data_IF_293106671088
#
_entry.id   IF_293106671088
#
_cell.length_a   1.000
_cell.length_b   1.000
_cell.length_c   1.000
_cell.angle_alpha   90.00
_cell.angle_beta   90.00
_cell.angle_gamma   90.00
#
_symmetry.space_group_name_H-M   'P 1'
#
loop_
_entity.id
_entity.type
_entity.pdbx_description
1 polymer ?
#
# COMPACT_ATOMS: atom_id res chain seq x y z
N UNK A 1 32.24 16.85 8.80
CA UNK A 1 31.58 16.06 9.02
C UNK A 1 31.78 14.80 8.33
N UNK A 2 32.52 14.04 7.61
CA UNK A 2 32.10 13.10 6.74
C UNK A 2 31.60 11.99 6.42
N UNK A 3 29.95 12.25 6.32
CA UNK A 3 28.98 11.37 6.07
C UNK A 3 29.10 10.44 5.27
N UNK A 4 29.06 9.28 5.39
CA UNK A 4 29.08 8.30 4.11
C UNK A 4 27.74 7.90 4.29
N UNK A 5 27.20 7.55 3.09
CA UNK A 5 25.37 7.56 2.82
C UNK A 5 25.13 6.04 2.24
N UNK A 6 24.63 5.19 2.63
CA UNK A 6 24.32 3.80 1.55
C UNK A 6 22.77 4.16 1.21
N UNK A 7 22.64 3.65 -0.31
CA UNK A 7 21.60 4.31 -1.18
C UNK A 7 21.22 2.86 -1.74
N UNK A 8 19.70 2.52 -1.94
CA UNK A 8 19.28 1.55 -2.38
C UNK A 8 18.33 1.48 -3.58
N UNK A 9 17.99 1.49 -4.86
CA UNK A 9 17.37 2.07 -5.63
C UNK A 9 17.26 0.71 -6.68
N UNK A 10 15.63 0.98 -7.16
CA UNK A 10 15.47 0.47 -8.49
C UNK A 10 16.79 0.45 -9.62
N UNK A 11 16.36 -0.62 -10.44
CA UNK A 11 17.25 0.27 -11.54
C UNK A 11 16.62 1.33 -12.22
N UNK A 12 16.95 2.16 -11.98
CA UNK A 12 15.95 3.66 -12.50
C UNK A 12 16.74 4.57 -13.25
N UNK A 13 16.41 4.91 -14.36
CA UNK A 13 16.91 5.47 -14.98
C UNK A 13 17.70 6.99 -14.87
N UNK A 14 16.52 7.58 -13.63
CA UNK A 14 16.93 9.03 -12.81
C UNK A 14 18.25 8.52 -11.88
N UNK A 15 18.39 7.71 -11.32
CA UNK A 15 19.23 7.27 -10.07
C UNK A 15 20.64 7.31 -10.59
N UNK A 16 20.45 6.22 -11.76
CA UNK A 16 22.11 5.97 -12.68
C UNK A 16 22.20 7.69 -13.54
N UNK A 17 21.56 7.96 -13.33
CA UNK A 17 22.13 9.69 -14.13
C UNK A 17 22.43 10.72 -13.69
N UNK A 18 21.59 10.35 -12.27
CA UNK A 18 21.97 11.07 -11.54
C UNK A 18 23.26 10.74 -11.04
N UNK A 19 24.07 9.35 -10.78
CA UNK A 19 24.89 9.62 -10.17
C UNK A 19 26.26 9.35 -11.04
N UNK A 20 25.96 9.32 -12.33
CA UNK A 20 26.88 9.64 -13.14
C UNK A 20 27.38 11.17 -13.83
N UNK A 21 26.24 11.93 -13.52
CA UNK A 21 26.57 13.11 -13.65
C UNK A 21 27.15 13.75 -12.77
N UNK A 22 27.57 13.35 -11.38
CA UNK A 22 27.90 13.72 -10.05
C UNK A 22 29.55 13.45 -9.61
N UNK A 23 30.60 13.32 -11.05
CA UNK A 23 31.47 12.31 -10.68
C UNK A 23 32.66 13.16 -9.63
N UNK A 24 32.12 14.23 -8.96
CA UNK A 24 33.00 14.76 -7.89
C UNK A 24 32.61 14.21 -6.46
N UNK A 25 31.00 13.24 -6.48
CA UNK A 25 30.95 12.40 -5.63
C UNK A 25 31.84 10.93 -5.49
N UNK A 26 32.48 10.78 -4.24
CA UNK A 26 33.08 8.95 -4.01
C UNK A 26 32.14 8.16 -3.85
N UNK A 27 31.40 7.32 -5.14
CA UNK A 27 30.54 6.42 -4.83
C UNK A 27 30.87 5.24 -5.61
N UNK A 28 30.29 3.87 -4.95
CA UNK A 28 31.25 3.05 -5.36
C UNK A 28 29.20 2.10 -5.09
N UNK A 29 29.46 1.54 -6.98
CA UNK A 29 28.17 0.75 -7.62
C UNK A 29 27.95 -0.41 -6.95
N UNK A 30 27.03 -1.16 -6.62
CA UNK A 30 26.54 -2.68 -6.64
C UNK A 30 25.49 -3.14 -7.19
N UNK A 31 25.23 -3.51 -8.66
CA UNK A 31 24.33 -3.92 -9.46
C UNK A 31 24.00 -5.02 -9.12
N UNK A 32 22.75 -5.59 -8.06
CA UNK A 32 22.46 -6.72 -7.37
C UNK A 32 22.16 -8.01 -8.86
N UNK A 33 21.52 -7.32 -9.86
CA UNK A 33 21.25 -8.24 -11.07
C UNK A 33 22.11 -8.62 -11.93
N UNK A 34 23.57 -8.12 -11.62
CA UNK A 34 24.62 -8.80 -12.50
C UNK A 34 24.85 -10.54 -11.75
N UNK A 35 24.95 -10.17 -10.26
CA UNK A 35 25.42 -11.53 -9.61
C UNK A 35 24.73 -12.73 -10.07
N UNK A 36 25.37 -13.76 -10.67
CA UNK A 36 25.52 -15.04 -11.14
C UNK A 36 24.57 -15.80 -10.39
N UNK A 37 23.51 -16.47 -11.11
CA UNK A 37 21.95 -17.01 -10.23
C UNK A 37 22.73 -18.33 -9.78
N UNK A 38 23.40 -19.23 -9.40
CA UNK A 38 24.13 -20.24 -9.00
C UNK A 38 24.19 -19.34 -7.28
N UNK A 39 24.59 -18.58 -7.23
CA UNK A 39 25.24 -17.61 -6.19
C UNK A 39 23.53 -17.26 -5.38
N UNK A 40 22.93 -16.62 -6.23
CA UNK A 40 21.52 -16.46 -5.56
C UNK A 40 20.94 -17.22 -5.37
N UNK A 41 20.76 -18.27 -5.42
CA UNK A 41 19.96 -19.80 -5.59
C UNK A 41 20.50 -20.59 -4.16
N UNK A 42 22.04 -20.19 -3.94
CA UNK A 42 22.72 -20.69 -2.63
C UNK A 42 22.15 -20.00 -1.53
N UNK A 43 21.86 -18.75 -1.71
CA UNK A 43 21.57 -17.71 -0.67
C UNK A 43 20.56 -18.13 -0.39
N UNK A 44 19.71 -17.80 -1.49
CA UNK A 44 17.88 -18.63 -1.01
C UNK A 44 17.88 -20.08 -0.92
N UNK A 45 18.58 -20.61 -0.85
CA UNK A 45 18.16 -21.92 -0.09
C UNK A 45 18.59 -22.13 1.57
N UNK A 46 19.89 -20.99 1.85
CA UNK A 46 20.42 -20.97 2.95
C UNK A 46 19.30 -20.54 3.73
N UNK A 47 18.47 -19.29 2.82
CA UNK A 47 17.57 -18.63 4.10
C UNK A 47 16.28 -19.44 3.95
N UNK A 48 16.13 -20.19 3.03
CA UNK A 48 15.05 -21.09 3.25
C UNK A 48 15.25 -22.03 4.23
N UNK A 49 16.10 -22.86 4.41
CA UNK A 49 16.52 -23.79 5.14
C UNK A 49 16.72 -23.47 6.80
N UNK A 50 16.89 -21.91 6.76
CA UNK A 50 17.67 -21.56 8.04
C UNK A 50 16.07 -21.82 8.50
N UNK A 51 14.73 -20.71 8.06
CA UNK A 51 13.43 -20.29 7.96
C UNK A 51 12.38 -21.63 8.38
N UNK A 52 12.97 -22.71 7.48
CA UNK A 52 11.78 -23.63 7.55
C UNK A 52 12.34 -24.43 9.09
N UNK A 53 13.64 -24.49 8.87
CA UNK A 53 14.32 -24.75 10.10
C UNK A 53 13.28 -24.89 11.64
N UNK A 54 13.09 -23.10 11.89
CA UNK A 54 12.67 -22.39 12.53
C UNK A 54 10.76 -22.27 12.60
N UNK A 55 10.47 -22.78 11.43
CA UNK A 55 8.78 -23.09 11.75
C UNK A 55 8.54 -24.82 11.62
N UNK A 56 9.71 -25.54 11.56
CA UNK A 56 9.59 -27.18 12.18
C UNK A 56 9.60 -26.94 13.46
N UNK A 57 10.64 -26.54 13.84
CA UNK A 57 10.88 -26.35 15.84
C UNK A 57 9.38 -25.69 16.27
N UNK A 58 8.92 -24.64 15.91
CA UNK A 58 7.53 -24.17 16.32
C UNK A 58 6.62 -24.71 16.46
N UNK A 59 6.34 -25.50 15.08
CA UNK A 59 5.03 -26.36 15.22
C UNK A 59 5.91 -28.05 15.28
N UNK A 60 6.61 -28.14 15.76
CA UNK A 60 6.90 -29.49 16.21
C UNK A 60 7.16 -30.52 15.07
N UNK A 61 7.62 -30.51 14.01
CA UNK A 61 7.33 -31.37 13.08
C UNK A 61 8.30 -32.51 13.02
N UNK A 62 8.60 -33.38 12.65
CA UNK A 62 9.65 -34.40 12.22
C UNK A 62 10.87 -34.09 11.63
N UNK A 63 12.45 -34.17 12.28
CA UNK A 63 13.47 -33.77 11.85
C UNK A 63 13.57 -33.63 10.21
N UNK A 64 13.23 -34.36 9.44
CA UNK A 64 13.22 -34.83 8.12
C UNK A 64 12.20 -33.83 7.01
N UNK A 65 11.37 -32.92 7.94
CA UNK A 65 10.58 -32.05 7.43
C UNK A 65 11.61 -30.61 6.91
N UNK A 66 11.35 -30.12 5.78
CA UNK A 66 10.17 -30.54 4.90
C UNK A 66 10.94 -31.16 3.86
N UNK A 67 11.92 -31.88 3.99
CA UNK A 67 12.88 -32.56 3.57
C UNK A 67 14.01 -31.97 2.25
N UNK A 68 14.90 -32.45 1.66
CA UNK A 68 15.95 -31.94 0.41
C UNK A 68 14.81 -31.72 -0.66
N UNK A 69 14.04 -32.86 -1.05
CA UNK A 69 13.52 -32.63 -2.08
C UNK A 69 12.23 -30.94 -2.07
N UNK A 70 11.78 -30.99 -1.33
CA UNK A 70 10.85 -29.78 -0.73
C UNK A 70 11.47 -27.91 -0.93
N UNK A 71 12.70 -28.10 -0.23
CA UNK A 71 13.83 -27.57 -0.18
C UNK A 71 14.48 -26.71 -1.99
N UNK A 72 15.18 -27.70 -2.42
CA UNK A 72 15.11 -27.99 -3.69
C UNK A 72 14.08 -27.31 -4.77
N UNK A 73 12.62 -28.08 -4.80
CA UNK A 73 11.84 -27.64 -5.17
C UNK A 73 11.73 -25.97 -5.06
N UNK A 74 11.50 -25.52 -3.81
CA UNK A 74 11.02 -24.09 -3.38
C UNK A 74 12.52 -23.14 -3.57
N UNK A 75 13.60 -23.58 -3.76
CA UNK A 75 14.45 -22.58 -4.47
C UNK A 75 14.28 -22.53 -6.00
N UNK A 76 13.78 -23.35 -6.53
CA UNK A 76 13.93 -23.41 -8.12
C UNK A 76 12.64 -22.61 -8.57
N UNK A 77 11.36 -22.39 -7.33
CA UNK A 77 10.23 -21.35 -7.76
C UNK A 77 10.40 -20.17 -7.21
N UNK A 78 11.57 -20.40 -6.26
CA UNK A 78 11.87 -18.90 -5.89
C UNK A 78 12.22 -17.83 -7.03
N UNK A 79 12.93 -18.78 -8.44
CA UNK A 79 13.23 -17.89 -9.25
C UNK A 79 14.23 -16.94 -9.16
N UNK A 80 15.08 -16.76 -8.28
CA UNK A 80 15.73 -16.06 -8.14
C UNK A 80 15.96 -14.30 -6.70
N UNK A 81 14.16 -14.55 -7.16
CA UNK A 81 13.63 -13.95 -5.82
C UNK A 81 13.74 -14.24 -4.16
N UNK A 82 14.29 -13.52 -3.73
CA UNK A 82 14.10 -13.21 -2.70
C UNK A 82 13.02 -12.89 -1.84
N UNK A 83 11.91 -11.79 -2.43
CA UNK A 83 10.98 -11.71 -2.20
C UNK A 83 9.82 -12.95 -2.15
N UNK A 84 10.07 -13.87 -2.97
CA UNK A 84 9.19 -15.00 -3.30
C UNK A 84 9.71 -15.93 -2.10
N UNK A 85 10.71 -16.27 -1.45
CA UNK A 85 11.07 -17.05 -0.52
C UNK A 85 10.55 -16.31 0.33
N UNK A 86 10.79 -15.32 1.03
CA UNK A 86 10.48 -14.77 2.00
C UNK A 86 8.84 -14.83 2.14
N UNK A 87 8.21 -14.59 1.00
CA UNK A 87 6.60 -14.52 1.35
C UNK A 87 6.40 -15.93 1.57
N UNK A 88 6.62 -17.13 0.59
CA UNK A 88 6.78 -18.47 0.88
C UNK A 88 6.81 -18.99 2.56
N UNK A 89 7.86 -18.45 2.74
CA UNK A 89 8.26 -18.68 4.39
C UNK A 89 6.91 -18.00 5.20
N UNK A 90 7.36 -17.18 5.33
CA UNK A 90 6.15 -16.46 6.12
C UNK A 90 4.47 -16.92 5.53
N UNK A 91 3.85 -17.24 4.70
CA UNK A 91 2.85 -17.88 4.23
C UNK A 91 2.28 -19.14 5.20
N UNK A 92 4.09 -20.31 4.56
CA UNK A 92 3.28 -20.95 5.61
C UNK A 92 4.12 -20.92 6.87
N UNK A 93 4.56 -20.22 7.56
CA UNK A 93 4.41 -19.75 8.92
C UNK A 93 3.14 -18.90 9.64
N UNK A 94 2.30 -18.32 9.17
CA UNK A 94 0.88 -17.85 9.19
C UNK A 94 -0.17 -18.65 9.88
N UNK A 95 -1.26 -17.69 10.68
CA UNK A 95 -1.47 -18.80 11.51
C UNK A 95 -1.68 -19.69 12.42
N UNK A 96 -2.51 -20.82 12.33
CA UNK A 96 -2.43 -22.08 12.95
C UNK A 96 -1.34 -23.09 12.83
N UNK A 97 -0.63 -22.99 13.44
CA UNK A 97 0.89 -24.26 13.18
C UNK A 97 0.44 -25.72 12.48
N UNK A 98 -0.90 -26.10 12.75
CA UNK A 98 -1.44 -27.29 12.36
C UNK A 98 -1.44 -27.21 10.78
N UNK A 99 -1.86 -25.85 9.94
CA UNK A 99 -2.08 -25.76 8.87
C UNK A 99 -0.60 -25.63 7.83
N UNK A 100 0.71 -25.61 8.71
CA UNK A 100 2.11 -25.35 7.93
C UNK A 100 2.19 -26.31 6.98
N UNK A 101 2.10 -27.78 7.33
CA UNK A 101 2.56 -28.62 6.37
C UNK A 101 1.41 -28.25 4.60
N UNK A 102 0.16 -28.35 5.25
CA UNK A 102 -0.94 -28.29 4.05
C UNK A 102 -0.54 -26.95 3.13
N UNK A 103 -0.07 -26.00 3.78
CA UNK A 103 0.06 -24.47 2.75
C UNK A 103 1.79 -25.14 2.14
N UNK A 104 2.86 -25.46 2.98
CA UNK A 104 3.86 -26.10 1.99
C UNK A 104 3.50 -26.66 1.09
N UNK A 105 2.76 -27.62 1.23
CA UNK A 105 2.29 -28.91 0.05
C UNK A 105 1.36 -28.15 -0.66
N UNK A 106 0.32 -26.75 -0.52
CA UNK A 106 -0.29 -25.84 -1.62
C UNK A 106 0.64 -25.00 -2.45
N UNK A 107 1.98 -24.93 -1.92
CA UNK A 107 2.97 -24.46 -2.35
C UNK A 107 3.83 -25.19 -3.62
N UNK A 108 3.98 -26.57 -3.00
CA UNK A 108 4.46 -27.52 -3.60
C UNK A 108 3.70 -27.67 -5.45
N UNK A 109 2.27 -27.98 -5.08
CA UNK A 109 1.66 -27.97 -6.05
C UNK A 109 1.29 -27.04 -7.31
N UNK A 110 1.92 -27.81 -8.15
CA UNK A 110 2.30 -27.02 -9.61
C UNK A 110 3.43 -28.17 -10.50
N UNK A 111 3.65 -27.64 -11.94
CA UNK A 111 4.56 -27.79 -12.61
C UNK A 111 5.46 -26.72 -12.41
N UNK A 112 7.11 -26.99 -12.16
CA UNK A 112 8.64 -26.13 -11.60
C UNK A 112 8.96 -26.40 -13.32
N UNK A 113 8.04 -25.69 -14.02
CA UNK A 113 8.14 -25.25 -15.79
C UNK A 113 8.92 -23.97 -15.73
N UNK A 114 9.76 -23.64 -16.73
CA UNK A 114 10.29 -22.58 -16.94
C UNK A 114 9.41 -21.22 -17.20
N UNK A 115 9.04 -20.81 -15.94
CA UNK A 115 8.11 -19.98 -15.72
C UNK A 115 8.66 -18.69 -15.68
N UNK A 116 8.62 -17.22 -16.18
CA UNK A 116 8.95 -16.49 -16.02
C UNK A 116 9.00 -16.12 -14.26
N UNK A 117 10.15 -15.72 -13.34
CA UNK A 117 10.35 -14.97 -12.21
C UNK A 117 8.98 -14.24 -11.87
N UNK A 118 8.75 -13.40 -12.68
CA UNK A 118 7.49 -12.33 -12.25
C UNK A 118 6.02 -13.39 -12.28
N UNK A 119 5.99 -14.53 -13.11
CA UNK A 119 4.65 -15.36 -13.07
C UNK A 119 4.68 -16.33 -11.52
N UNK A 120 5.82 -16.89 -11.20
CA UNK A 120 6.12 -17.49 -9.74
C UNK A 120 5.75 -16.31 -8.42
N UNK A 121 6.03 -15.32 -8.67
CA UNK A 121 5.48 -13.95 -7.67
C UNK A 121 4.45 -13.97 -7.85
N UNK A 122 3.01 -13.74 -8.74
CA UNK A 122 2.18 -13.71 -9.06
C UNK A 122 1.31 -14.60 -8.45
N UNK A 123 1.76 -15.67 -8.62
CA UNK A 123 1.20 -17.76 -8.41
C UNK A 123 0.97 -17.20 -6.70
N UNK A 124 2.08 -16.86 -5.84
CA UNK A 124 2.58 -17.15 -4.53
C UNK A 124 1.64 -15.95 -4.22
N UNK A 125 1.52 -15.01 -4.23
CA UNK A 125 0.56 -13.66 -4.15
C UNK A 125 -1.24 -14.78 -4.32
N UNK A 126 -1.49 -14.88 -5.47
CA UNK A 126 -2.70 -16.14 -5.51
C UNK A 126 -2.81 -16.18 -4.59
N UNK A 127 -1.80 -17.37 -4.47
CA UNK A 127 -1.75 -18.49 -3.30
C UNK A 127 -2.56 -18.01 -1.94
N UNK A 128 -1.30 -16.65 -1.18
CA UNK A 128 -1.69 -16.35 -0.06
C UNK A 128 -3.20 -15.55 -0.09
N UNK A 129 -3.54 -14.64 -1.08
CA UNK A 129 -4.87 -14.26 -1.26
C UNK A 129 -6.14 -15.12 -1.03
N UNK A 130 -6.12 -16.24 -1.98
CA UNK A 130 -7.18 -17.14 -1.50
C UNK A 130 -7.13 -17.94 -0.23
N UNK A 131 -5.91 -18.41 0.09
CA UNK A 131 -6.16 -19.08 1.45
C UNK A 131 -6.87 -18.15 2.63
N UNK A 132 -6.48 -16.99 2.04
CA UNK A 132 -6.89 -15.52 2.90
C UNK A 132 -8.86 -15.76 3.68
N UNK A 133 -9.42 -16.32 2.65
CA UNK A 133 -10.40 -16.12 2.28
C UNK A 133 -11.16 -17.76 2.96
N UNK A 134 -12.25 -17.78 3.52
CA UNK A 134 -12.61 -19.30 4.02
C UNK A 134 -13.35 -19.61 3.55
N UNK A 135 -12.95 -20.91 3.10
CA UNK A 135 -13.51 -21.78 2.14
C UNK A 135 -14.73 -22.49 2.56
N UNK A 136 -15.54 -22.39 4.16
CA UNK A 136 -16.75 -22.55 4.55
C UNK A 136 -17.78 -21.56 4.61
N UNK A 137 -17.41 -20.81 4.07
CA UNK A 137 -18.59 -19.56 3.81
C UNK A 137 -19.57 -19.49 2.83
N UNK A 138 -21.05 -19.39 2.78
CA UNK A 138 -21.61 -19.55 1.40
C UNK A 138 -21.38 -18.82 0.40
N UNK A 139 -21.81 -18.84 -0.57
CA UNK A 139 -21.13 -18.44 -2.08
C UNK A 139 -21.63 -16.86 -1.95
N UNK A 140 -22.69 -15.89 -1.08
CA UNK A 140 -23.10 -14.39 -1.22
C UNK A 140 -22.26 -14.10 0.26
N UNK A 141 -21.95 -15.18 0.95
CA UNK A 141 -21.13 -14.30 1.97
C UNK A 141 -19.72 -14.18 1.74
N UNK A 142 -18.68 -15.01 0.46
CA UNK A 142 -17.84 -14.99 -0.17
C UNK A 142 -17.85 -14.00 -0.59
N UNK A 143 -18.94 -13.39 -1.93
CA UNK A 143 -18.82 -11.95 -2.44
C UNK A 143 -18.89 -10.91 -1.72
N UNK A 144 -19.53 -10.85 -0.91
CA UNK A 144 -19.41 -9.85 0.36
C UNK A 144 -17.90 -9.37 1.24
N UNK A 145 -17.10 -10.75 1.44
CA UNK A 145 -15.73 -11.50 2.04
C UNK A 145 -14.89 -10.48 1.16
N UNK A 146 -14.91 -11.03 -0.41
CA UNK A 146 -14.32 -10.37 -1.65
C UNK A 146 -13.71 -8.83 -2.14
N UNK A 147 -15.32 -8.26 -1.70
CA UNK A 147 -15.60 -6.59 -1.98
C UNK A 147 -14.72 -6.10 -0.55
N UNK A 148 -15.31 -6.65 0.32
CA UNK A 148 -14.60 -5.74 1.72
C UNK A 148 -12.83 -5.57 2.08
N UNK A 149 -12.24 -6.63 1.15
CA UNK A 149 -11.20 -7.41 1.07
C UNK A 149 -10.43 -6.47 0.56
N UNK A 150 -11.39 -6.25 -0.85
CA UNK A 150 -10.52 -5.63 -2.43
C UNK A 150 -10.41 -3.81 -1.67
N UNK A 151 -11.42 -4.00 -1.04
CA UNK A 151 -12.10 -2.44 -0.80
C UNK A 151 -10.51 -2.06 0.09
N UNK A 152 -10.15 -2.96 1.09
CA UNK A 152 -9.25 -2.84 2.30
C UNK A 152 -8.11 -2.75 1.67
N UNK A 153 -7.51 -3.82 0.90
CA UNK A 153 -6.80 -3.84 0.21
C UNK A 153 -6.11 -3.11 -1.25
N UNK A 154 -6.69 -3.08 -2.00
CA UNK A 154 -7.14 -1.68 -2.66
C UNK A 154 -6.58 -0.19 -1.96
N UNK A 155 -7.15 0.47 -0.40
CA UNK A 155 -7.00 0.87 0.23
C UNK A 155 -5.78 1.42 0.25
N UNK A 156 -4.41 0.05 0.80
CA UNK A 156 -3.51 -0.26 1.93
C UNK A 156 -2.46 0.09 0.29
N UNK A 157 -2.96 -0.48 -1.03
CA UNK A 157 -1.53 -0.69 -2.49
C UNK A 157 -1.80 1.17 -2.86
N UNK A 158 -2.66 2.15 -2.25
CA UNK A 158 -3.13 3.41 -2.58
C UNK A 158 -2.55 4.54 -2.10
N UNK A 159 -2.23 4.09 -0.89
CA UNK A 159 -2.01 5.14 0.17
C UNK A 159 -1.09 6.10 -0.06
N UNK A 160 -0.96 7.44 -0.21
CA UNK A 160 0.55 8.05 -0.23
C UNK A 160 1.54 7.75 0.69
N UNK A 161 0.76 7.56 2.06
CA UNK A 161 1.12 7.39 3.54
C UNK A 161 0.79 6.11 4.34
N UNK A 162 1.18 5.21 4.46
CA UNK A 162 0.29 4.32 5.30
C UNK A 162 0.00 4.58 6.85
N UNK A 163 -1.71 4.36 6.56
CA UNK A 163 -2.47 4.36 8.00
C UNK A 163 -2.76 3.20 8.59
N UNK A 164 -2.87 3.82 10.05
CA UNK A 164 -3.10 2.45 11.21
C UNK A 164 -4.64 1.53 10.77
N UNK A 165 -4.89 0.77 10.89
CA UNK A 165 -6.06 -0.78 10.49
C UNK A 165 -7.51 -0.13 10.79
N UNK A 166 -7.14 1.00 12.38
CA UNK A 166 -8.64 1.98 12.72
C UNK A 166 -9.03 3.10 11.87
N UNK A 167 -8.14 3.68 11.51
CA UNK A 167 -7.58 5.21 10.54
C UNK A 167 -8.15 4.24 9.08
N UNK A 168 -7.74 3.54 8.57
CA UNK A 168 -8.32 2.64 7.24
C UNK A 168 -9.98 2.15 6.98
N UNK A 169 -10.14 1.98 8.19
CA UNK A 169 -11.68 1.27 8.09
C UNK A 169 -12.71 2.46 8.51
N UNK A 170 -12.04 3.77 9.45
CA UNK A 170 -13.08 4.90 9.48
C UNK A 170 -13.61 5.99 8.05
N UNK A 171 -11.98 5.88 7.45
CA UNK A 171 -12.10 6.49 5.97
C UNK A 171 -13.00 5.59 4.93
N UNK A 172 -12.88 4.39 4.74
CA UNK A 172 -13.32 3.37 3.90
C UNK A 172 -15.15 3.20 4.41
N UNK A 173 -15.29 3.56 5.43
CA UNK A 173 -16.27 3.72 6.22
C UNK A 173 -17.12 2.21 6.64
N UNK A 174 -16.16 1.27 6.89
CA UNK A 174 -16.77 -0.40 6.67
C UNK A 174 -15.99 -0.24 8.30
N UNK A 175 -16.98 -1.33 9.28
CA UNK A 175 -16.30 -1.67 10.50
C UNK A 175 -15.22 -2.17 10.47
N UNK A 176 -13.95 -1.65 11.83
CA UNK A 176 -12.96 -2.02 12.03
C UNK A 176 -12.85 -3.58 12.22
N UNK A 177 -13.75 -4.56 12.67
CA UNK A 177 -13.31 -5.86 12.66
C UNK A 177 -13.51 -6.32 11.80
N UNK A 178 -14.09 -6.04 10.38
CA UNK A 178 -14.28 -6.82 9.45
C UNK A 178 -12.67 -6.33 8.43
N UNK A 179 -12.26 -4.46 8.84
CA UNK A 179 -11.12 -4.36 8.29
C UNK A 179 -9.44 -5.32 8.74
N UNK A 180 -9.88 -5.37 9.77
CA UNK A 180 -8.96 -6.46 10.86
C UNK A 180 -9.35 -7.85 10.11
N UNK A 181 -10.35 -8.09 9.96
CA UNK A 181 -10.68 -9.87 10.03
C UNK A 181 -9.80 -10.01 8.47
N UNK A 182 -10.16 -8.98 7.66
CA UNK A 182 -9.86 -9.23 5.89
C UNK A 182 -8.04 -8.99 5.83
N UNK A 183 -7.84 -7.86 6.85
CA UNK A 183 -6.26 -8.00 6.50
C UNK A 183 -5.45 -8.57 7.52
N UNK A 184 -6.10 -9.98 8.92
CA UNK A 184 -5.53 -10.22 9.42
C UNK A 184 -4.90 -11.47 9.05
N UNK A 185 -5.30 -12.17 7.98
CA UNK A 185 -5.28 -13.35 6.52
C UNK A 185 -4.27 -12.88 5.63
N UNK A 186 -3.43 -12.03 5.66
CA UNK A 186 -2.55 -11.47 4.92
C UNK A 186 -1.42 -11.39 5.43
N UNK A 187 -0.52 -11.69 6.80
CA UNK A 187 0.64 -11.31 7.21
C UNK A 187 2.03 -11.73 6.65
N UNK A 188 1.51 -12.77 5.60
CA UNK A 188 2.38 -12.86 4.41
C UNK A 188 2.88 -12.03 3.43
N UNK A 189 2.14 -11.36 2.93
CA UNK A 189 1.93 -10.12 2.64
C UNK A 189 2.67 -8.55 2.87
N UNK A 190 1.48 -8.60 4.09
CA UNK A 190 1.55 -7.14 4.85
C UNK A 190 2.18 -7.28 6.22
N UNK A 191 2.84 -6.33 6.51
CA UNK A 191 3.20 -5.61 8.20
C UNK A 191 1.76 -5.19 8.74
N UNK A 192 1.37 -6.06 9.58
CA UNK A 192 0.25 -5.74 10.36
C UNK A 192 1.02 -5.74 12.17
N UNK A 193 1.09 -4.35 12.10
CA UNK A 193 1.97 -4.18 13.96
C UNK A 193 0.95 -4.66 14.93
N UNK A 194 1.00 -5.46 16.34
CA UNK A 194 -0.09 -6.00 17.23
C UNK A 194 -0.06 -4.55 17.74
N UNK A 195 0.42 -3.30 17.86
CA UNK A 195 0.43 -1.73 18.04
C UNK A 195 -1.05 -1.59 17.14
N UNK A 196 -1.74 -0.99 17.53
CA UNK A 196 -3.21 -0.63 16.92
C UNK A 196 -2.76 0.68 16.64
N UNK A 197 -1.62 1.63 17.04
CA UNK A 197 -1.08 3.14 16.88
C UNK A 197 -0.58 3.04 15.32
N UNK A 198 0.01 1.31 14.74
CA UNK A 198 1.39 1.87 14.05
C UNK A 198 0.73 1.89 12.77
N UNK A 199 0.91 1.74 11.41
CA UNK A 199 0.17 1.60 10.31
C UNK A 199 0.62 0.02 9.72
N UNK A 200 -0.28 -0.04 8.95
CA UNK A 200 -0.58 -1.37 8.25
C UNK A 200 0.74 -1.22 6.86
N UNK A 201 1.41 -1.58 6.45
CA UNK A 201 2.09 -1.56 5.23
C UNK A 201 2.46 -3.48 4.50
N UNK A 202 2.41 -3.06 2.49
CA UNK A 202 3.25 -4.12 2.13
C UNK A 202 4.64 -4.41 3.00
N UNK A 203 4.74 -5.94 2.76
CA UNK A 203 5.95 -6.30 2.85
C UNK A 203 7.22 -5.39 1.66
N UNK A 204 6.84 -5.50 0.44
CA UNK A 204 7.12 -5.61 -0.45
C UNK A 204 6.45 -4.36 -1.70
N UNK A 205 7.08 -4.02 -2.10
CA UNK A 205 6.24 -2.95 -3.47
C UNK A 205 5.69 -3.64 -4.39
N UNK A 206 6.13 -5.16 -5.36
CA UNK A 206 5.32 -5.92 -6.16
C UNK A 206 4.20 -6.41 -5.53
N UNK A 207 3.97 -6.27 -4.83
CA UNK A 207 2.42 -6.90 -4.58
C UNK A 207 1.67 -5.36 -4.61
N UNK A 208 1.82 -4.29 -4.41
CA UNK A 208 0.93 -3.36 -5.38
C UNK A 208 1.30 -3.41 -7.38
N UNK A 209 2.13 -3.29 -7.32
CA UNK A 209 2.54 -3.85 -9.07
C UNK A 209 1.58 -5.22 -9.56
N UNK A 210 1.97 -5.84 -8.68
CA UNK A 210 0.94 -7.47 -9.21
C UNK A 210 -0.43 -6.95 -8.70
N UNK A 211 -1.48 -6.25 -8.03
CA UNK A 211 -3.10 -6.22 -7.81
C UNK A 211 -3.53 -4.83 -8.44
N UNK A 212 -2.33 -3.84 -8.91
CA UNK A 212 -3.02 -2.64 -10.26
C UNK A 212 -2.82 -3.06 -11.45
N UNK A 213 -2.47 -4.13 -11.98
CA UNK A 213 -1.87 -4.63 -13.25
C UNK A 213 -2.94 -5.86 -13.32
N UNK A 214 -3.91 -5.42 -14.40
CA UNK A 214 -4.47 -6.62 -14.77
C UNK A 214 -4.24 -7.71 -16.01
N UNK A 215 -2.49 -7.91 -16.16
CA UNK A 215 -1.95 -8.91 -16.58
C UNK A 215 -1.57 -9.94 -15.73
N UNK A 216 -0.86 -9.02 -14.35
CA UNK A 216 -1.04 -9.75 -13.33
C UNK A 216 -1.63 -10.80 -12.63
N UNK A 217 -2.51 -9.19 -12.21
CA UNK A 217 -3.58 -10.32 -11.26
C UNK A 217 -4.46 -10.37 -12.21
N UNK A 218 -5.02 -11.55 -12.54
CA UNK A 218 -6.54 -11.86 -13.27
C UNK A 218 -7.00 -12.14 -12.88
N UNK A 219 -7.46 -12.55 -11.40
CA UNK A 219 -8.77 -12.42 -10.84
C UNK A 219 -9.73 -11.63 -10.53
N UNK A 220 -10.78 -11.47 -10.57
CA UNK A 220 -11.50 -10.07 -10.49
C UNK A 220 -11.67 -10.01 -9.11
N UNK A 221 -11.63 -10.88 -8.27
CA UNK A 221 -12.22 -10.94 -6.61
C UNK A 221 -10.90 -9.98 -6.20
N UNK A 222 -9.29 -9.68 -6.48
CA UNK A 222 -8.35 -9.17 -5.87
C UNK A 222 -7.97 -8.10 -7.05
N UNK A 223 -8.31 -8.11 -8.42
CA UNK A 223 -7.76 -7.30 -8.98
C UNK A 223 -8.68 -5.74 -8.69
N UNK A 224 -7.22 -4.56 -7.89
CA UNK A 224 -7.78 -3.22 -8.48
C UNK A 224 -7.50 -2.63 -9.11
N UNK A 225 -8.72 -2.29 -9.25
CA UNK A 225 -8.90 -0.74 -10.46
C UNK A 225 -8.50 0.82 -10.38
N UNK A 226 -6.85 1.18 -9.87
CA UNK A 226 -6.03 2.01 -9.58
C UNK A 226 -6.73 3.49 -9.48
N UNK A 227 -7.43 3.88 -11.06
CA UNK A 227 -8.02 4.64 -10.91
C UNK A 227 -9.49 4.85 -10.56
N UNK A 228 -10.14 3.51 -10.29
CA UNK A 228 -11.27 4.26 -10.06
C UNK A 228 -11.41 3.96 -8.38
N UNK A 229 -10.55 3.25 -7.81
CA UNK A 229 -9.77 2.89 -6.48
C UNK A 229 -9.80 4.42 -5.35
N UNK A 230 -8.45 5.21 -6.01
CA UNK A 230 -8.65 6.83 -6.12
C UNK A 230 -9.25 7.59 -6.43
N UNK A 231 -10.28 7.62 -7.18
CA UNK A 231 -11.75 8.23 -7.14
C UNK A 231 -12.26 8.34 -6.08
N UNK A 232 -12.62 7.13 -5.77
CA UNK A 232 -13.66 6.59 -4.56
C UNK A 232 -12.55 6.82 -3.33
N UNK A 233 -11.66 7.07 -3.36
CA UNK A 233 -10.77 7.43 -1.54
C UNK A 233 -11.18 8.54 -1.75
N UNK A 234 -10.62 9.72 -2.99
CA UNK A 234 -10.42 10.74 -2.41
C UNK A 234 -12.24 11.31 -2.32
N UNK A 235 -13.37 10.46 -2.67
CA UNK A 235 -14.67 10.91 -2.39
C UNK A 235 -14.88 10.25 -0.45
N UNK A 236 -14.23 9.31 -0.39
CA UNK A 236 -14.22 9.26 1.21
C UNK A 236 -13.60 9.88 2.02
N UNK A 237 -12.37 10.62 1.32
CA UNK A 237 -12.01 11.71 2.28
C UNK A 237 -12.67 12.73 2.43
N UNK A 238 -13.29 13.27 1.41
CA UNK A 238 -14.22 14.41 1.12
C UNK A 238 -14.87 14.25 2.28
N UNK A 239 -16.16 13.27 2.21
CA UNK A 239 -17.08 12.59 2.81
C UNK A 239 -16.62 12.72 4.47
N UNK A 240 -15.37 12.50 4.36
CA UNK A 240 -14.76 12.54 6.12
C UNK A 240 -14.77 13.78 6.85
N UNK A 241 -13.94 14.63 5.84
CA UNK A 241 -13.54 16.48 5.97
C UNK A 241 -15.25 16.68 6.23
N UNK A 242 -16.12 16.34 4.95
CA UNK A 242 -17.09 17.42 5.49
C UNK A 242 -18.40 17.16 6.71
N UNK A 243 -18.04 15.93 7.49
CA UNK A 243 -18.22 15.16 8.52
C UNK A 243 -18.09 15.81 9.67
N UNK A 244 -16.61 16.03 9.81
CA UNK A 244 -15.44 16.58 10.77
C UNK A 244 -15.03 17.60 10.63
N UNK A 245 -14.63 18.68 9.56
CA UNK A 245 -14.40 19.66 9.33
C UNK A 245 -15.39 20.79 9.66
N UNK A 246 -16.42 20.65 10.45
CA UNK A 246 -17.88 21.19 10.50
C UNK A 246 -17.57 22.75 11.38
N UNK A 247 -16.44 22.38 12.24
CA UNK A 247 -16.54 23.95 13.30
C UNK A 247 -15.49 24.84 12.71
N UNK A 248 -15.72 25.98 13.14
CA UNK A 248 -15.09 27.90 12.80
C UNK A 248 -13.85 27.80 13.52
N UNK A 249 -13.51 27.18 14.78
CA UNK A 249 -12.73 26.64 15.40
C UNK A 249 -12.41 25.15 15.58
N UNK A 250 -11.47 24.39 14.95
CA UNK A 250 -11.23 23.53 14.82
C UNK A 250 -10.71 22.94 15.90
N UNK A 251 -9.92 23.50 16.40
CA UNK A 251 -9.20 22.73 17.70
C UNK A 251 -10.00 23.82 19.25
N UNK A 252 -11.16 23.88 18.92
CA UNK A 252 -11.85 24.82 19.77
C UNK A 252 -10.94 25.44 21.23
N UNK A 253 -9.82 26.41 20.56
CA UNK A 253 -9.45 27.10 21.20
C UNK A 253 -9.82 28.16 21.69
N UNK A 254 -10.60 29.07 21.18
CA UNK A 254 -11.11 29.97 21.66
C UNK A 254 -10.68 31.48 21.08
N UNK A 255 -9.71 30.97 20.22
CA UNK A 255 -8.75 32.40 20.19
C UNK A 255 -8.19 31.78 18.48
N UNK A 256 -8.64 32.45 17.28
CA UNK A 256 -8.46 32.50 15.78
C UNK A 256 -6.78 32.96 15.50
N UNK A 257 -6.22 33.24 16.34
CA UNK A 257 -4.76 33.73 16.05
C UNK A 257 -4.07 32.60 17.05
N UNK A 258 -4.04 31.58 17.25
CA UNK A 258 -3.15 30.65 18.45
C UNK A 258 -2.78 30.11 17.28
N UNK A 259 -1.56 29.19 17.34
CA UNK A 259 -0.11 28.97 16.66
C UNK A 259 -0.82 27.65 16.71
N UNK A 260 -0.25 26.51 16.04
CA UNK A 260 -0.01 25.45 16.19
C UNK A 260 0.97 24.82 17.58
N UNK A 261 2.41 25.79 17.67
CA UNK A 261 3.53 25.84 18.59
C UNK A 261 2.84 26.05 19.89
N UNK A 262 1.75 26.39 20.25
CA UNK A 262 1.35 27.49 21.04
C UNK A 262 0.07 26.21 21.73
N UNK A 263 -0.04 25.14 20.94
CA UNK A 263 -1.21 23.92 21.54
C UNK A 263 -0.40 22.95 21.82
N UNK A 264 -1.42 22.38 22.44
CA UNK A 264 -0.34 20.83 23.20
C UNK A 264 -1.12 19.37 21.86
N UNK A 265 0.08 18.96 21.49
CA UNK A 265 0.19 17.95 20.76
C UNK A 265 -1.24 16.88 20.73
N UNK A 266 -1.19 16.29 21.76
CA UNK A 266 -2.37 15.73 22.19
C UNK A 266 -3.88 16.27 21.78
N UNK A 267 -4.13 17.52 21.86
CA UNK A 267 -5.15 18.20 21.48
C UNK A 267 -5.34 18.01 20.37
N UNK A 268 -3.97 18.48 19.49
CA UNK A 268 -3.84 18.64 17.98
C UNK A 268 -4.42 16.88 17.51
N UNK A 269 -4.06 15.86 17.89
CA UNK A 269 -4.07 14.63 17.75
C UNK A 269 -6.00 13.83 18.03
N UNK A 270 -6.45 14.91 18.69
CA UNK A 270 -7.79 14.73 19.44
C UNK A 270 -8.98 15.20 18.15
N UNK A 271 -8.62 16.33 17.92
CA UNK A 271 -9.21 16.88 16.75
C UNK A 271 -9.08 16.71 15.67
N UNK A 272 -7.84 16.29 15.23
CA UNK A 272 -7.23 15.95 13.71
C UNK A 272 -6.44 14.57 13.70
N UNK A 273 -7.61 13.54 14.15
CA UNK A 273 -7.00 12.29 14.39
C UNK A 273 -6.20 11.65 13.16
N UNK A 274 -5.31 10.48 13.07
CA UNK A 274 -4.42 10.03 12.02
C UNK A 274 -5.52 10.13 10.32
N UNK A 275 -6.51 9.58 10.23
CA UNK A 275 -7.43 9.43 9.47
C UNK A 275 -7.70 11.08 8.70
N UNK A 276 -8.21 12.04 9.61
CA UNK A 276 -8.40 13.31 8.84
C UNK A 276 -6.84 14.13 8.40
N UNK A 277 -6.02 14.11 9.44
CA UNK A 277 -4.36 14.55 8.99
C UNK A 277 -4.61 13.88 7.07
N UNK A 278 -4.58 12.47 7.08
CA UNK A 278 -4.12 12.03 5.75
C UNK A 278 -5.60 12.54 5.02
N UNK A 279 -6.78 12.81 5.08
CA UNK A 279 -7.56 13.17 4.13
C UNK A 279 -7.20 14.67 3.98
N UNK A 280 -6.79 15.39 4.84
CA UNK A 280 -6.40 16.89 4.87
C UNK A 280 -5.29 16.88 3.83
N UNK A 281 -4.37 16.13 3.79
CA UNK A 281 -3.11 16.34 3.03
C UNK A 281 -3.75 15.29 1.74
N UNK A 282 -4.02 14.17 1.07
CA UNK A 282 -3.71 13.58 0.14
C UNK A 282 -4.99 13.81 -0.75
N UNK A 283 -6.36 13.90 -0.70
CA UNK A 283 -7.53 14.07 -1.07
C UNK A 283 -7.39 14.52 -2.74
N UNK A 284 -6.54 15.51 -2.77
CA UNK A 284 -6.78 16.48 -3.97
C UNK A 284 -5.37 15.57 -4.93
N UNK A 285 -4.22 14.48 -4.17
CA UNK A 285 -3.56 14.00 -4.73
C UNK A 285 -4.25 12.92 -5.65
N UNK A 286 -5.27 11.63 -4.64
CA UNK A 286 -6.36 10.56 -4.94
C UNK A 286 -6.98 11.41 -6.37
N UNK A 287 -7.83 12.22 -6.19
CA UNK A 287 -8.47 13.13 -7.22
C UNK A 287 -7.57 13.56 -8.91
N UNK A 288 -6.34 13.80 -7.97
CA UNK A 288 -5.28 13.96 -9.60
C UNK A 288 -5.14 12.14 -9.96
N UNK A 289 -5.08 11.30 -9.57
CA UNK A 289 -4.10 10.21 -9.71
C UNK A 289 -5.81 9.46 -10.54
N UNK A 290 -6.60 9.69 -9.84
CA UNK A 290 -8.09 9.13 -10.55
C UNK A 290 -8.41 9.53 -12.04
N UNK A 291 -7.57 10.59 -12.18
CA UNK A 291 -8.07 11.44 -13.94
C UNK A 291 -8.95 11.77 -13.56
N UNK A 292 -9.89 12.11 -12.98
CA UNK A 292 -11.18 12.39 -12.84
C UNK A 292 -10.67 14.03 -12.69
N UNK A 293 -11.94 14.79 -13.66
CA UNK A 293 -12.20 16.29 -13.30
C UNK A 293 -12.72 17.01 -12.51
N UNK A 294 -12.68 17.88 -11.57
CA UNK A 294 -14.00 18.06 -10.94
C UNK A 294 -14.66 19.36 -11.73
N UNK A 295 -16.32 18.83 -11.28
CA UNK A 295 -16.96 19.54 -12.46
C UNK A 295 -18.04 20.53 -11.06
N UNK A 296 -18.65 21.31 -11.80
CA UNK A 296 -19.67 22.30 -11.23
C UNK A 296 -20.67 22.00 -11.08
N UNK A 297 -20.76 21.76 -9.74
CA UNK A 297 -22.15 21.13 -8.83
C UNK A 297 -22.27 19.69 -8.45
N UNK A 298 -20.60 19.11 -8.57
CA UNK A 298 -20.10 17.82 -8.11
C UNK A 298 -19.66 18.20 -6.84
N UNK A 299 -19.32 16.52 -6.12
CA UNK A 299 -18.90 16.68 -4.65
C UNK A 299 -17.70 17.73 -4.59
N UNK A 300 -16.57 17.76 -5.12
CA UNK A 300 -15.56 18.58 -4.94
C UNK A 300 -16.19 20.30 -4.62
N UNK A 301 -16.57 20.68 -5.81
CA UNK A 301 -17.30 21.72 -5.46
C UNK A 301 -18.21 21.93 -4.64
N UNK A 302 -19.59 21.34 -4.15
CA UNK A 302 -19.73 21.59 -3.34
C UNK A 302 -19.18 21.64 -1.85
N UNK A 303 -18.05 20.16 -1.57
CA UNK A 303 -17.22 20.60 -0.44
C UNK A 303 -16.14 21.50 -0.12
N UNK A 304 -15.62 22.30 -1.37
CA UNK A 304 -15.00 23.41 -1.30
C UNK A 304 -15.89 24.78 -1.00
N UNK A 305 -16.86 24.81 -1.61
CA UNK A 305 -18.25 25.87 -1.29
C UNK A 305 -18.23 26.15 0.57
N UNK A 306 -18.45 25.03 1.05
CA UNK A 306 -18.75 24.75 2.44
C UNK A 306 -17.88 24.82 3.34
N UNK A 307 -16.67 24.07 2.79
CA UNK A 307 -14.97 23.74 3.71
C UNK A 307 -14.46 23.85 3.67
N UNK A 308 -14.20 25.07 2.20
CA UNK A 308 -12.64 25.13 1.61
C UNK A 308 -11.80 26.06 3.33
N UNK A 309 -12.28 27.29 3.86
CA UNK A 309 -11.86 27.75 5.05
C UNK A 309 -11.40 26.35 5.72
N UNK A 310 -12.21 25.62 6.88
CA UNK A 310 -11.99 24.56 7.49
C UNK A 310 -10.96 23.80 7.08
N UNK A 311 -10.58 23.56 6.00
CA UNK A 311 -9.80 22.49 5.25
C UNK A 311 -8.19 23.17 4.99
N UNK A 312 -8.65 24.11 4.42
CA UNK A 312 -6.87 25.14 4.28
C UNK A 312 -6.64 25.52 5.55
N UNK A 313 -7.03 25.51 6.57
CA UNK A 313 -6.54 25.64 7.96
C UNK A 313 -6.06 24.27 8.78
N UNK A 314 -6.53 23.52 8.24
CA UNK A 314 -6.21 21.56 8.99
C UNK A 314 -4.53 21.56 8.30
N UNK A 315 -3.66 21.65 7.49
CA UNK A 315 -2.63 21.41 7.26
C UNK A 315 -1.63 22.62 8.24
N UNK A 316 -2.22 23.43 8.08
CA UNK A 316 -1.83 24.45 9.21
C UNK A 316 -1.19 24.34 10.99
N UNK A 317 -2.60 23.68 11.11
CA UNK A 317 -2.17 22.46 12.68
C UNK A 317 -1.51 21.47 12.31
N UNK A 318 -1.16 20.72 11.63
CA UNK A 318 -0.54 19.69 11.72
C UNK A 318 1.38 20.20 11.35
N UNK A 319 1.30 21.93 10.94
CA UNK A 319 2.62 22.17 10.70
C UNK A 319 3.01 22.19 8.97
N UNK A 320 2.29 21.43 8.03
CA UNK A 320 2.35 21.51 6.30
C UNK A 320 1.42 22.30 6.22
N UNK A 321 1.50 23.52 6.18
CA UNK A 321 0.56 24.44 5.42
C UNK A 321 1.05 24.86 4.09
N UNK A 322 2.19 24.19 3.40
CA UNK A 322 2.80 24.27 2.16
C UNK A 322 1.75 23.05 1.57
N UNK A 323 1.59 21.98 2.37
CA UNK A 323 0.34 20.87 1.59
C UNK A 323 -0.84 21.91 0.74
N UNK A 324 -1.56 22.53 1.95
CA UNK A 324 -2.89 22.84 1.37
C UNK A 324 -2.39 23.79 -0.24
N UNK A 325 -1.23 24.60 -0.24
CA UNK A 325 -1.09 25.77 -1.10
C UNK A 325 -0.35 24.66 -2.29
N UNK A 326 0.20 23.73 -2.54
CA UNK A 326 0.16 22.75 -3.32
C UNK A 326 -1.30 22.22 -3.89
N UNK A 327 -2.00 22.01 -2.71
CA UNK A 327 -2.94 20.78 -3.08
C UNK A 327 -4.56 22.07 -3.96
N UNK A 328 -4.04 23.67 -3.46
CA UNK A 328 -5.25 24.17 -4.19
C UNK A 328 -4.81 24.53 -5.81
N UNK A 329 -3.05 24.85 -5.95
CA UNK A 329 -2.36 24.82 -7.17
C UNK A 329 -3.09 23.69 -8.37
N UNK A 330 -3.03 22.78 -7.60
CA UNK A 330 -3.45 21.28 -8.42
C UNK A 330 -4.54 21.09 -8.70
N UNK A 331 -5.49 21.69 -7.52
CA UNK A 331 -7.07 21.66 -8.00
C UNK A 331 -7.20 22.69 -9.50
N UNK A 332 -6.68 23.98 -8.84
CA UNK A 332 -6.66 25.37 -10.20
C UNK A 332 -6.26 24.30 -11.70
N UNK A 333 -5.11 23.77 -11.67
CA UNK A 333 -4.71 22.74 -13.21
C UNK A 333 -5.57 21.95 -13.62
N UNK A 334 -5.98 21.86 -12.79
CA UNK A 334 -7.93 20.83 -13.28
C UNK A 334 -8.06 20.89 -13.60
N UNK A 335 -8.84 22.43 -13.41
CA UNK A 335 -9.95 23.35 -13.66
C UNK A 335 -9.72 23.57 -15.08
N UNK A 336 -8.17 24.77 -15.13
CA UNK A 336 -8.40 25.34 -16.49
C UNK A 336 -8.03 24.61 -17.61
N UNK A 337 -7.43 23.29 -17.85
CA UNK A 337 -7.72 22.91 -19.31
C UNK A 337 -8.75 22.89 -19.74
N UNK A 338 -10.32 23.51 -19.37
CA UNK A 338 -11.38 23.14 -20.21
C UNK A 338 -11.46 24.87 -21.07
N UNK A 339 -10.85 25.69 -20.43
CA UNK A 339 -10.64 26.99 -21.03
C UNK A 339 -9.86 27.51 -21.97
N UNK A 340 -9.01 26.10 -22.67
CA UNK A 340 -8.96 26.67 -24.86
C UNK A 340 -10.27 26.43 -25.08
N UNK A 341 -10.85 27.18 -24.93
CA UNK A 341 -11.55 27.76 -26.37
C UNK A 341 -10.89 28.20 -27.44
N UNK A 342 -10.87 27.23 -28.35
CA UNK A 342 -10.94 27.92 -29.63
C UNK A 342 -10.91 29.77 -29.78
N UNK A 343 -10.46 30.51 -29.62
CA UNK A 343 -10.23 31.70 -30.25
C UNK A 343 -9.93 31.96 -31.31
N UNK A 344 -9.78 31.03 -32.38
CA UNK A 344 -9.23 30.98 -34.02
C UNK A 344 -10.81 30.83 -34.63
N UNK A 345 -11.54 31.21 -34.38
CA UNK A 345 -12.77 30.86 -35.71
C UNK A 345 -13.79 32.03 -36.04
N UNK A 346 -13.34 33.12 -35.08
CA UNK A 346 -13.85 34.42 -35.13
C UNK A 346 -12.78 35.65 -36.08
N UNK A 347 -12.40 34.46 -37.03
CA UNK A 347 -11.76 36.00 -37.58
C UNK A 347 -11.64 35.32 -39.07
N UNK A 348 -12.42 35.26 -40.35
CA UNK A 348 -13.06 35.24 -41.65
C UNK A 348 -14.06 35.64 -41.99
#
# INVERSE_FOLDING_TARGET
>A
LHSRVFITSRPDIPVGLGFSLAPDLDHQDFILHDISRPTVDNDISTYLQHTLTDIRRKCTFDEEWPGDEALRYLVQKAAGLFIWAATACRFIDEGDASFSSDRLLDILEGDSSDIEPEEELNIIYTKVLDNSTSARLEQHEKDKAYAILREALGAVVILFSPLPCHSLARLLNIPEQKVGAMLGGLHSILDIPKDPTRSVRLHHPSLRDFLLNPQRCRDPHFWVDEKNTHEAFADHCIQLMSQKLNKKDLCDLGNPGAKPAEVPPDKIQYYLPPELQYTCKYWVDHLRQSKHRPRDGGRVHCFLREHLLHWVEAPGWIKESSVGIRAIASLESMTNVGHVLNLSKYDS
#
